data_IF_410849538841
#
_entry.id   IF_410849538841
#
_cell.length_a   1.000
_cell.length_b   1.000
_cell.length_c   1.000
_cell.angle_alpha   90.00
_cell.angle_beta   90.00
_cell.angle_gamma   90.00
#
_symmetry.space_group_name_H-M   'P 1'
#
loop_
_entity.id
_entity.type
_entity.pdbx_description
1 polymer ?
#
# COMPACT_ATOMS: atom_id res chain seq x y z
N UNK A 1 12.61 6.55 10.38
CA UNK A 1 12.97 6.70 8.87
C UNK A 1 12.65 8.34 8.92
N UNK A 2 13.90 9.08 8.70
CA UNK A 2 13.68 10.62 8.98
C UNK A 2 12.66 11.39 7.21
N UNK A 3 12.41 10.85 6.54
CA UNK A 3 10.99 11.17 6.44
C UNK A 3 9.33 10.89 7.22
N UNK A 4 9.31 10.07 7.31
CA UNK A 4 8.33 9.90 8.09
C UNK A 4 8.15 10.05 9.09
N UNK A 5 9.54 10.69 9.95
CA UNK A 5 9.53 11.61 11.34
C UNK A 5 8.98 12.97 10.95
N UNK A 6 8.72 13.11 9.45
CA UNK A 6 8.44 14.74 9.41
C UNK A 6 6.89 14.26 9.05
N UNK A 7 6.11 13.41 9.23
CA UNK A 7 4.82 13.57 8.87
C UNK A 7 4.06 13.34 10.03
N UNK A 8 2.57 13.72 10.20
CA UNK A 8 1.71 13.97 10.94
C UNK A 8 1.30 12.33 11.58
N UNK A 9 0.79 11.93 12.81
CA UNK A 9 0.59 10.95 13.51
C UNK A 9 -0.54 10.22 12.69
N UNK A 10 -0.56 9.40 12.42
CA UNK A 10 -1.39 8.24 11.82
C UNK A 10 -1.86 8.61 9.88
N UNK A 11 -0.97 10.11 9.51
CA UNK A 11 -0.93 10.62 7.83
C UNK A 11 -0.60 9.73 6.61
N UNK A 12 -0.05 8.52 7.13
CA UNK A 12 1.08 8.17 5.97
C UNK A 12 0.85 6.63 5.62
N UNK A 13 0.10 6.22 4.61
CA UNK A 13 -0.16 5.27 4.22
C UNK A 13 1.01 3.94 3.31
N UNK A 14 1.37 3.09 4.38
CA UNK A 14 2.68 2.38 4.01
C UNK A 14 2.15 1.52 2.88
N UNK A 15 2.93 0.85 1.94
CA UNK A 15 2.76 0.30 0.49
C UNK A 15 3.60 -0.68 0.15
N UNK A 16 3.14 -2.55 0.54
CA UNK A 16 4.05 -3.11 0.74
C UNK A 16 3.82 -4.18 0.25
N UNK A 17 3.86 -5.22 -1.12
CA UNK A 17 3.52 -6.60 -1.97
C UNK A 17 4.51 -7.27 -1.34
N UNK A 18 5.38 -7.22 -0.51
CA UNK A 18 5.87 -8.28 -0.51
C UNK A 18 7.09 -8.64 -1.11
N UNK A 19 7.83 -9.78 -1.14
CA UNK A 19 8.95 -10.22 -2.26
C UNK A 19 8.68 -10.92 -3.34
N UNK A 20 7.49 -11.50 -3.68
CA UNK A 20 6.61 -12.37 -4.51
C UNK A 20 5.39 -11.66 -5.00
N UNK A 21 4.37 -10.96 -4.92
CA UNK A 21 3.80 -10.22 -5.63
C UNK A 21 4.33 -9.73 -7.02
N UNK A 22 3.89 -10.38 -8.05
CA UNK A 22 4.05 -9.82 -9.68
C UNK A 22 2.92 -9.05 -9.95
N UNK A 23 2.42 -7.68 -10.40
CA UNK A 23 1.92 -6.80 -10.98
C UNK A 23 2.18 -6.52 -11.96
N UNK A 24 0.98 -6.61 -13.16
CA UNK A 24 1.09 -5.75 -14.37
C UNK A 24 1.70 -4.59 -14.57
N UNK A 25 1.90 -4.03 -15.53
CA UNK A 25 2.30 -2.54 -15.34
C UNK A 25 1.24 -1.33 -15.47
N UNK A 26 0.04 -1.87 -16.19
CA UNK A 26 -1.55 -1.81 -16.07
C UNK A 26 -2.10 -1.72 -14.44
N UNK A 27 -1.82 -2.50 -13.59
CA UNK A 27 -2.80 -2.66 -12.43
C UNK A 27 -1.41 -1.70 -11.28
N UNK A 28 -0.35 -1.39 -12.31
CA UNK A 28 0.81 -0.78 -11.42
C UNK A 28 0.52 0.75 -11.51
N UNK A 29 0.52 1.09 -12.73
CA UNK A 29 -0.13 2.38 -13.02
C UNK A 29 -1.57 2.54 -12.28
N UNK A 30 -2.66 1.70 -11.92
CA UNK A 30 -3.90 2.43 -11.65
C UNK A 30 -3.89 2.68 -10.15
N UNK A 31 -2.91 1.47 -9.14
CA UNK A 31 -2.26 1.76 -8.11
C UNK A 31 -1.75 2.48 -7.73
N UNK A 32 -1.10 3.50 -8.50
CA UNK A 32 0.20 4.93 -8.79
C UNK A 32 -1.02 5.95 -8.85
N UNK A 33 -2.17 5.95 -9.61
CA UNK A 33 -2.99 6.74 -9.64
C UNK A 33 -3.92 7.18 -9.02
N UNK A 34 -4.48 5.88 -7.71
CA UNK A 34 -4.80 6.08 -7.24
C UNK A 34 -4.40 6.34 -5.39
N UNK A 35 -3.07 5.93 -5.09
CA UNK A 35 -2.45 6.74 -4.49
C UNK A 35 -2.37 8.04 -4.41
N UNK A 36 -1.57 8.57 -5.76
CA UNK A 36 -1.82 10.06 -6.26
C UNK A 36 -3.46 10.86 -5.66
N UNK A 37 -4.13 10.40 -6.16
CA UNK A 37 -5.38 11.13 -6.18
C UNK A 37 -6.09 10.80 -5.18
N UNK A 38 -5.85 9.72 -3.78
CA UNK A 38 -6.10 9.74 -2.31
C UNK A 38 -6.11 11.54 -1.68
N UNK A 39 -4.80 11.98 -2.26
CA UNK A 39 -4.20 12.90 -1.40
C UNK A 39 -3.91 12.56 -0.43
N UNK A 40 -3.59 11.72 0.22
CA UNK A 40 -2.59 11.15 1.42
C UNK A 40 -0.86 11.06 1.00
N UNK A 41 -0.29 11.22 2.36
CA UNK A 41 0.66 10.44 2.08
C UNK A 41 0.78 9.63 1.82
N UNK A 42 2.12 8.70 1.57
CA UNK A 42 2.59 7.21 1.25
C UNK A 42 3.80 6.99 0.80
N UNK A 43 4.24 5.66 1.51
CA UNK A 43 5.70 5.20 1.83
C UNK A 43 5.12 3.60 1.05
N UNK A 44 5.86 3.68 0.01
CA UNK A 44 5.73 2.65 -1.04
C UNK A 44 7.08 2.32 -1.41
N UNK A 45 7.21 0.72 -0.91
CA UNK A 45 8.06 -0.04 -1.43
C UNK A 45 8.06 -0.71 -2.36
N UNK A 46 8.63 0.03 -3.68
CA UNK A 46 8.93 -0.34 -4.79
C UNK A 46 10.29 -0.99 -5.15
N UNK A 47 10.02 -2.37 -5.26
CA UNK A 47 11.17 -3.25 -5.59
C UNK A 47 11.17 -3.19 -7.13
N UNK A 48 12.47 -2.93 -7.82
CA UNK A 48 12.58 -3.12 -9.32
C UNK A 48 12.36 -4.37 -10.18
N UNK A 49 12.22 -5.71 -9.38
CA UNK A 49 11.87 -7.03 -9.48
C UNK A 49 10.59 -7.41 -9.63
N UNK A 50 9.88 -6.25 -8.95
CA UNK A 50 8.09 -7.00 -8.71
C UNK A 50 7.22 -6.32 -10.09
N UNK A 51 8.29 -6.13 -11.24
CA UNK A 51 7.34 -5.11 -12.30
C UNK A 51 7.21 -6.21 -13.24
N UNK A 52 6.91 -6.59 -13.68
CA UNK A 52 6.78 -7.72 -15.27
C UNK A 52 7.18 -7.10 -16.54
N UNK A 53 7.74 -5.99 -16.36
CA UNK A 53 8.31 -4.87 -17.06
C UNK A 53 9.61 -5.41 -18.20
N UNK A 54 9.46 -5.03 -19.57
CA UNK A 54 11.05 -5.14 -20.11
C UNK A 54 11.50 -3.81 -19.88
N UNK A 55 12.67 -3.33 -19.45
CA UNK A 55 13.46 -2.21 -19.44
C UNK A 55 12.90 -1.00 -20.34
N UNK A 56 12.30 -0.96 -21.63
CA UNK A 56 12.17 -0.20 -22.95
C UNK A 56 10.70 0.55 -21.67
N UNK A 57 10.05 0.32 -20.95
CA UNK A 57 8.78 0.67 -20.90
C UNK A 57 8.44 1.65 -19.41
N UNK A 58 9.35 1.10 -18.76
CA UNK A 58 9.68 1.79 -17.17
C UNK A 58 9.86 3.59 -18.04
N UNK A 59 10.75 3.94 -18.90
CA UNK A 59 10.48 5.07 -19.50
C UNK A 59 9.92 5.93 -19.78
N UNK A 60 8.09 5.45 -19.78
CA UNK A 60 6.86 5.54 -20.68
C UNK A 60 6.15 5.71 -18.68
N UNK A 61 6.70 6.38 -18.26
CA UNK A 61 5.82 6.98 -16.50
C UNK A 61 5.29 8.16 -16.87
N UNK A 62 3.91 8.43 -16.98
CA UNK A 62 3.91 9.40 -17.10
C UNK A 62 4.12 10.50 -16.53
N UNK A 63 5.00 11.77 -16.71
CA UNK A 63 5.46 12.57 -16.19
C UNK A 63 4.45 13.66 -14.46
N UNK A 64 3.69 13.62 -15.15
CA UNK A 64 2.33 14.18 -13.85
C UNK A 64 2.26 13.19 -12.82
N UNK A 65 2.27 11.86 -13.03
CA UNK A 65 2.37 11.17 -11.67
C UNK A 65 3.75 11.12 -10.57
N UNK A 66 4.99 11.14 -11.64
CA UNK A 66 6.51 11.57 -10.68
C UNK A 66 6.10 12.62 -9.99
N UNK A 67 5.45 13.73 -10.73
CA UNK A 67 5.80 15.54 -10.27
C UNK A 67 4.12 15.46 -8.90
N UNK A 68 2.97 14.81 -8.98
CA UNK A 68 2.49 14.77 -8.03
C UNK A 68 3.12 13.80 -6.93
N UNK A 69 4.00 12.48 -7.11
CA UNK A 69 4.31 11.89 -6.09
C UNK A 69 5.34 12.97 -5.28
N UNK A 70 5.96 13.49 -5.88
CA UNK A 70 7.09 14.55 -4.96
C UNK A 70 6.50 15.56 -4.05
N UNK A 71 5.26 15.41 -3.93
CA UNK A 71 4.09 16.24 -3.17
C UNK A 71 4.07 15.61 -1.58
N UNK A 72 4.09 14.06 -2.36
CA UNK A 72 3.43 13.42 -0.77
C UNK A 72 3.71 12.11 -0.68
N UNK A 73 4.58 11.51 -1.70
CA UNK A 73 4.92 10.40 -2.01
C UNK A 73 6.31 9.90 -1.28
N UNK A 74 6.59 8.98 -1.03
CA UNK A 74 7.80 8.70 -0.84
C UNK A 74 8.50 7.21 -1.31
N UNK A 75 9.19 6.84 -2.12
CA UNK A 75 9.49 5.72 -2.91
C UNK A 75 10.83 5.49 -2.41
N UNK A 76 10.64 3.75 -2.18
CA UNK A 76 12.06 3.24 -2.10
C UNK A 76 12.06 1.75 -2.22
N UNK A 77 13.50 1.38 -2.56
CA UNK A 77 13.18 -0.22 -2.72
C UNK A 77 13.02 -1.19 -2.08
N UNK A 78 13.63 -0.75 -0.71
CA UNK A 78 13.43 -1.70 0.82
C UNK A 78 13.16 -0.34 1.64
N UNK A 79 12.44 -1.06 2.86
CA UNK A 79 12.54 -0.92 3.76
C UNK A 79 12.74 -1.34 5.08
N UNK A 80 13.28 -1.32 5.99
CA UNK A 80 12.61 -2.33 7.50
C UNK A 80 11.18 -2.44 8.13
N UNK A 81 10.10 -3.49 7.61
CA UNK A 81 8.96 -3.40 7.02
C UNK A 81 8.08 -3.23 8.73
N UNK A 82 9.29 -4.02 9.37
CA UNK A 82 8.51 -3.84 11.57
C UNK A 82 8.71 -2.47 12.04
N UNK A 83 10.06 -1.85 11.35
CA UNK A 83 9.80 -0.38 11.99
C UNK A 83 9.28 0.59 11.23
N UNK A 84 9.12 0.00 9.82
CA UNK A 84 7.92 1.47 9.25
C UNK A 84 6.41 1.48 9.83
N UNK A 85 5.95 -0.11 10.31
CA UNK A 85 4.79 -0.26 10.84
C UNK A 85 4.68 0.19 12.57
N UNK A 86 5.91 0.20 12.82
CA UNK A 86 5.51 0.83 14.08
C UNK A 86 6.09 2.39 14.45
N UNK A 87 5.95 2.84 13.12
CA UNK A 87 6.56 4.80 13.31
C UNK A 87 5.11 4.80 13.47
N UNK A 88 4.54 6.17 14.59
CA UNK A 88 3.37 6.80 14.86
C UNK A 88 3.35 7.43 13.66
N UNK A 89 3.56 7.92 12.58
CA UNK A 89 3.13 8.49 10.99
C UNK A 89 2.17 7.88 10.69
N UNK A 90 2.12 5.91 10.34
CA UNK A 90 1.73 4.98 9.89
C UNK A 90 0.41 5.18 10.42
N UNK A 91 -0.75 4.99 9.24
CA UNK A 91 -2.18 5.29 9.82
C UNK A 91 -2.42 3.95 9.27
N UNK A 92 -2.06 3.82 7.94
CA UNK A 92 -2.77 2.23 7.19
C UNK A 92 -1.88 1.55 6.51
N UNK A 93 -1.85 0.30 6.17
CA UNK A 93 -0.61 -0.46 5.15
C UNK A 93 -1.55 -1.36 4.54
N UNK A 94 -1.64 -0.53 3.09
CA UNK A 94 -1.85 -1.41 1.72
C UNK A 94 -0.84 -2.71 1.74
N UNK A 95 -0.96 -3.68 1.58
CA UNK A 95 -0.52 -5.19 1.61
C UNK A 95 -1.25 -6.58 0.27
N UNK A 96 -0.71 -6.64 0.47
CA UNK A 96 -0.45 -8.19 -0.31
C UNK A 96 -1.41 -9.33 0.65
N UNK A 97 -1.28 -8.79 1.70
CA UNK A 97 -1.78 -10.05 2.60
C UNK A 97 -0.73 -10.99 3.32
N UNK A 98 0.26 -11.19 2.83
CA UNK A 98 1.23 -12.30 3.18
C UNK A 98 0.90 -12.54 4.38
N UNK A 99 1.39 -13.79 5.18
CA UNK A 99 0.74 -14.26 6.55
C UNK A 99 1.51 -13.09 8.01
N UNK A 100 3.01 -12.86 7.38
CA UNK A 100 4.05 -12.53 8.10
C UNK A 100 3.72 -11.24 7.85
N UNK A 101 3.34 -10.11 7.10
CA UNK A 101 3.13 -9.00 6.92
C UNK A 101 1.93 -8.60 7.53
N UNK A 102 0.95 -9.26 7.60
CA UNK A 102 -0.35 -9.74 8.37
C UNK A 102 -0.25 -9.48 9.66
N UNK A 103 0.66 -10.16 10.48
CA UNK A 103 1.19 -10.89 11.83
C UNK A 103 1.62 -9.26 12.58
N UNK A 104 2.52 -8.86 12.04
CA UNK A 104 3.50 -7.23 11.81
C UNK A 104 2.60 -6.10 12.18
N UNK A 105 1.50 -6.50 11.10
CA UNK A 105 0.34 -5.42 10.96
C UNK A 105 -0.38 -5.32 12.02
N UNK A 106 -0.79 -6.44 12.88
CA UNK A 106 -1.86 -6.48 13.97
C UNK A 106 -1.01 -6.46 15.40
N UNK A 107 0.49 -6.60 15.41
CA UNK A 107 1.16 -6.32 16.51
C UNK A 107 1.51 -4.97 16.69
N UNK A 108 1.96 -4.13 15.30
CA UNK A 108 2.02 -2.62 15.50
C UNK A 108 0.70 -1.88 15.44
N UNK A 109 -0.80 -2.62 15.90
CA UNK A 109 -1.72 -1.65 15.58
C UNK A 109 -2.32 -1.33 14.32
N UNK A 110 -1.44 -1.83 13.19
CA UNK A 110 -1.94 -0.73 12.06
C UNK A 110 -2.92 -1.37 10.85
N UNK A 111 -4.00 -0.65 10.81
CA UNK A 111 -4.78 -1.27 10.16
C UNK A 111 -4.87 -1.65 9.01
N UNK A 112 -5.25 -2.64 7.63
CA UNK A 112 -4.92 -3.13 6.98
C UNK A 112 -5.80 -3.05 5.14
N UNK A 113 -5.22 -2.10 4.30
CA UNK A 113 -5.95 -2.25 2.91
C UNK A 113 -5.59 -3.52 2.03
N UNK A 114 -5.93 -5.06 1.97
CA UNK A 114 -5.69 -5.74 1.53
C UNK A 114 -5.67 -5.59 -0.10
N UNK A 115 -4.77 -6.15 -0.75
CA UNK A 115 -4.72 -6.62 -1.90
C UNK A 115 -4.26 -7.77 -2.67
N UNK A 116 -5.11 -9.40 -2.20
CA UNK A 116 -4.54 -10.43 -2.07
C UNK A 116 -4.06 -10.77 -3.77
N UNK A 117 -3.38 -11.24 -3.84
CA UNK A 117 -2.68 -11.87 -5.35
C UNK A 117 -2.61 -13.31 -5.96
N UNK A 118 -2.27 -14.48 -4.38
CA UNK A 118 -2.70 -15.70 -4.14
C UNK A 118 -3.59 -16.24 -3.66
N UNK A 119 -3.74 -17.67 -3.68
CA UNK A 119 -4.78 -18.39 -2.97
C UNK A 119 -4.73 -18.59 -1.37
N UNK A 120 -3.44 -18.13 -0.44
CA UNK A 120 -3.35 -18.16 0.88
C UNK A 120 -3.71 -16.58 0.93
N UNK A 121 -3.11 -15.75 0.21
CA UNK A 121 -3.53 -14.12 0.55
C UNK A 121 -4.75 -13.70 0.35
N UNK A 122 -5.65 -14.40 -0.79
CA UNK A 122 -7.35 -14.51 -0.64
C UNK A 122 -7.92 -14.66 0.99
N UNK A 123 -7.33 -15.51 1.66
CA UNK A 123 -7.91 -16.20 2.58
C UNK A 123 -7.38 -15.66 3.66
N UNK A 124 -6.16 -15.00 4.13
CA UNK A 124 -5.57 -13.47 4.73
C UNK A 124 -6.50 -12.32 4.73
N UNK A 125 -6.56 -12.16 3.58
CA UNK A 125 -7.64 -10.73 3.48
C UNK A 125 -8.93 -11.30 3.87
N UNK A 126 -9.64 -12.28 4.06
CA UNK A 126 -10.92 -12.88 3.89
C UNK A 126 -10.70 -12.56 5.88
N UNK A 127 -9.86 -12.88 6.14
CA UNK A 127 -9.54 -13.21 7.63
C UNK A 127 -9.48 -11.18 8.63
N UNK A 128 -8.65 -11.04 7.76
CA UNK A 128 -8.74 -9.44 8.36
C UNK A 128 -9.83 -8.52 7.99
N UNK A 129 -10.84 -8.60 7.26
CA UNK A 129 -11.70 -8.01 6.84
C UNK A 129 -13.59 -8.37 7.11
N UNK A 130 -13.37 -9.83 7.23
CA UNK A 130 -14.33 -10.06 7.82
C UNK A 130 -14.61 -10.84 9.49
N UNK A 131 -13.55 -11.45 9.59
CA UNK A 131 -12.93 -12.11 11.11
C UNK A 131 -12.54 -11.18 11.99
N UNK A 132 -11.39 -10.61 12.04
CA UNK A 132 -10.65 -9.60 12.74
C UNK A 132 -11.66 -8.19 12.64
N UNK A 133 -12.39 -7.46 11.57
CA UNK A 133 -12.35 -6.75 11.15
C UNK A 133 -11.63 -5.35 11.54
N UNK A 134 -10.09 -5.62 11.18
CA UNK A 134 -9.31 -4.70 11.14
C UNK A 134 -8.55 -4.13 10.04
N UNK A 135 -9.21 -4.14 9.35
CA UNK A 135 -9.12 -3.82 7.99
C UNK A 135 -10.12 -4.24 6.56
N UNK A 136 -9.97 -3.81 5.10
CA UNK A 136 -11.02 -4.16 4.33
C UNK A 136 -9.95 -4.74 3.16
N UNK A 137 -10.99 -5.68 1.98
CA UNK A 137 -10.63 -5.98 0.98
C UNK A 137 -10.95 -5.50 -0.04
N UNK A 138 -9.70 -5.35 -1.33
CA UNK A 138 -9.82 -4.78 -2.50
C UNK A 138 -9.95 -5.69 -3.54
N UNK A 139 -10.35 -7.11 -2.98
CA UNK A 139 -10.21 -8.16 -4.76
C UNK A 139 -11.48 -7.80 -5.58
N UNK A 140 -12.02 -7.60 -5.92
CA UNK A 140 -12.67 -7.28 -7.03
C UNK A 140 -12.95 -6.31 -8.23
N UNK A 141 -11.76 -5.28 -8.21
CA UNK A 141 -10.70 -4.77 -9.39
C UNK A 141 -10.30 -3.35 -8.78
N UNK A 142 -8.29 -3.63 -8.53
CA UNK A 142 -7.70 -2.76 -8.64
C UNK A 142 -7.52 -1.67 -9.82
N UNK A 143 -8.41 -0.94 -9.67
CA UNK A 143 -8.73 0.72 -10.62
C UNK A 143 -8.00 1.37 -9.45
N UNK A 144 -7.86 2.31 -10.09
CA UNK A 144 -7.23 3.98 -9.54
C UNK A 144 -8.43 4.32 -8.53
N UNK A 145 -9.41 4.33 -8.77
CA UNK A 145 -10.85 4.68 -8.28
C UNK A 145 -11.03 3.82 -6.68
N UNK A 146 -10.86 2.08 -7.12
CA UNK A 146 -10.90 1.30 -5.83
C UNK A 146 -9.70 1.73 -5.08
N UNK A 147 -8.85 1.99 -5.29
CA UNK A 147 -7.55 2.45 -4.57
C UNK A 147 -8.00 3.65 -3.48
N UNK A 148 -7.92 4.90 -4.15
CA UNK A 148 -8.40 6.32 -4.08
C UNK A 148 -9.47 6.06 -2.85
N UNK A 149 -10.22 5.36 -3.27
CA UNK A 149 -11.57 4.98 -2.37
C UNK A 149 -11.51 4.05 -1.18
N UNK A 150 -10.50 3.80 -0.89
CA UNK A 150 -9.70 2.34 -0.18
C UNK A 150 -9.52 3.15 0.77
N UNK A 151 -8.25 3.88 0.32
CA UNK A 151 -7.47 4.72 0.83
C UNK A 151 -8.09 5.93 1.90
N UNK A 152 -8.85 6.55 1.08
CA UNK A 152 -9.57 7.55 1.91
C UNK A 152 -10.87 7.21 2.94
N UNK A 153 -11.70 5.87 2.69
CA UNK A 153 -12.49 5.15 3.65
C UNK A 153 -11.92 5.28 4.88
N UNK A 154 -10.50 4.68 5.15
CA UNK A 154 -9.93 4.35 5.74
C UNK A 154 -10.24 5.20 6.71
N UNK A 155 -9.85 6.28 6.65
CA UNK A 155 -10.13 7.63 7.93
C UNK A 155 -11.36 7.47 8.24
N UNK A 156 -12.48 7.36 8.06
CA UNK A 156 -13.88 6.94 8.43
C UNK A 156 -14.46 6.70 9.67
N UNK A 157 -13.65 4.96 9.14
CA UNK A 157 -13.74 4.20 10.06
C UNK A 157 -12.78 4.23 11.37
N UNK A 158 -12.01 4.83 11.67
CA UNK A 158 -11.12 5.23 12.43
C UNK A 158 -11.09 3.94 13.78
N UNK A 159 -11.21 3.24 14.21
CA UNK A 159 -11.34 2.65 14.48
C UNK A 159 -10.97 2.81 15.99
N UNK A 160 -11.96 2.90 17.35
CA UNK A 160 -11.66 4.20 18.21
C UNK A 160 -11.49 2.80 19.36
#
# INVERSE_FOLDING_TARGET
MAWLDKQQEKSVVYVSFGSLAMVSREQWLELWYGLVNSSHRFLWVRRPDSLTVKDDEESRIPAELIESTKERGYMVEWAPQEEVLNHPAVGAFLTHSGWNSTLESMVAGVPMICWPHSAEQQVNSRYVSEVWKIGMDMTDNCNRSTVEKSIRDHEINGMS
#
